data_IF_974411910109
#
_entry.id   IF_974411910109
#
_cell.length_a   1.000
_cell.length_b   1.000
_cell.length_c   1.000
_cell.angle_alpha   90.00
_cell.angle_beta   90.00
_cell.angle_gamma   90.00
#
_symmetry.space_group_name_H-M   'P 1'
#
loop_
_entity.id
_entity.type
_entity.pdbx_description
1 polymer ?
#
# COMPACT_ATOMS: atom_id res chain seq x y z
N UNK A 1 -13.14 -11.97 23.49
CA UNK A 1 -14.05 -11.11 22.55
C UNK A 1 -13.68 -10.07 21.42
N UNK A 2 -13.32 -9.14 22.48
CA UNK A 2 -12.92 -7.73 21.91
C UNK A 2 -11.39 -7.51 21.19
N UNK A 3 -10.99 -8.68 21.40
CA UNK A 3 -9.41 -9.33 20.89
C UNK A 3 -9.52 -9.77 19.64
N UNK A 4 -10.75 -11.05 19.21
CA UNK A 4 -10.79 -11.01 18.10
C UNK A 4 -11.22 -10.46 17.30
N UNK A 5 -12.26 -9.49 17.42
CA UNK A 5 -12.73 -8.16 16.95
C UNK A 5 -12.01 -7.41 16.33
N UNK A 6 -10.84 -6.98 17.41
CA UNK A 6 -9.95 -5.95 17.03
C UNK A 6 -8.90 -6.91 15.79
N UNK A 7 -8.57 -8.00 15.60
CA UNK A 7 -7.72 -8.55 15.03
C UNK A 7 -8.24 -9.04 13.55
N UNK A 8 -9.53 -9.13 13.26
CA UNK A 8 -10.54 -9.12 12.19
C UNK A 8 -10.92 -7.39 11.94
N UNK A 9 -10.72 -6.88 12.20
CA UNK A 9 -10.39 -5.04 11.74
C UNK A 9 -9.31 -5.12 11.23
N UNK A 10 -8.15 -5.17 11.85
CA UNK A 10 -6.72 -5.44 11.36
C UNK A 10 -6.62 -5.87 10.33
N UNK A 11 -6.92 -7.37 10.07
CA UNK A 11 -6.91 -7.72 8.79
C UNK A 11 -7.62 -7.23 7.28
N UNK A 12 -8.67 -7.19 7.99
CA UNK A 12 -9.73 -6.08 6.66
C UNK A 12 -8.72 -4.33 6.28
N UNK A 13 -8.33 -3.62 7.40
CA UNK A 13 -7.35 -2.82 7.09
C UNK A 13 -6.08 -3.22 6.46
N UNK A 14 -5.77 -4.22 6.66
CA UNK A 14 -4.35 -4.59 6.00
C UNK A 14 -4.67 -5.21 4.40
N UNK A 15 -5.65 -6.03 4.23
CA UNK A 15 -6.24 -6.25 2.96
C UNK A 15 -6.27 -4.78 2.26
N UNK A 16 -7.18 -3.85 2.94
CA UNK A 16 -7.59 -2.64 2.02
C UNK A 16 -6.67 -1.48 1.43
N UNK A 17 -4.97 -1.70 2.58
CA UNK A 17 -3.76 -1.26 2.23
C UNK A 17 -3.41 -2.09 0.89
N UNK A 18 -3.54 -3.34 0.53
CA UNK A 18 -2.86 -3.77 0.02
C UNK A 18 -3.38 -3.70 -1.84
N UNK A 19 -4.90 -3.75 -1.63
CA UNK A 19 -5.39 -3.35 -2.50
C UNK A 19 -5.48 -2.22 -2.50
N UNK A 20 -5.45 -0.88 -2.12
CA UNK A 20 -5.05 0.38 -2.48
C UNK A 20 -3.72 0.55 -3.25
N UNK A 21 -3.13 -0.13 -2.99
CA UNK A 21 -1.46 -0.16 -3.30
C UNK A 21 -1.18 -0.70 -4.62
N UNK A 22 -2.12 -1.59 -5.21
CA UNK A 22 -2.16 -2.12 -6.15
C UNK A 22 -3.54 -1.30 -7.49
N UNK A 23 -4.31 -0.72 -6.56
CA UNK A 23 -5.17 0.04 -7.44
C UNK A 23 -4.71 1.41 -8.18
N UNK A 24 -3.44 1.83 -7.09
CA UNK A 24 -2.91 3.44 -7.51
C UNK A 24 -1.60 3.12 -8.73
N UNK A 25 -2.24 1.85 -9.81
CA UNK A 25 -1.17 1.54 -10.69
C UNK A 25 -1.40 2.49 -11.54
N UNK A 26 -2.61 2.50 -12.41
CA UNK A 26 -2.68 2.61 -13.88
C UNK A 26 -3.90 3.90 -14.10
N UNK A 27 -4.43 4.57 -13.31
CA UNK A 27 -5.51 5.40 -13.18
C UNK A 27 -4.60 6.84 -12.65
N UNK A 28 -4.31 6.95 -11.56
CA UNK A 28 -3.80 7.70 -10.87
C UNK A 28 -2.49 8.56 -11.47
N UNK A 29 -1.59 7.32 -11.77
CA UNK A 29 0.09 7.48 -12.93
C UNK A 29 -0.54 8.78 -14.06
N UNK A 30 -1.86 8.08 -15.01
CA UNK A 30 -1.66 8.64 -16.21
C UNK A 30 -2.52 10.07 -16.15
N UNK A 31 -3.30 10.39 -14.46
CA UNK A 31 -4.11 11.49 -14.50
C UNK A 31 -3.00 12.17 -14.39
N UNK A 32 -1.99 12.05 -13.00
CA UNK A 32 -1.13 13.09 -12.63
C UNK A 32 0.12 13.29 -13.87
N UNK A 33 -0.02 12.22 -14.85
CA UNK A 33 1.37 12.65 -16.18
C UNK A 33 0.82 13.28 -17.00
N UNK A 34 -0.59 13.41 -16.69
CA UNK A 34 -1.31 14.47 -18.13
C UNK A 34 -1.14 15.75 -17.67
N UNK A 35 -1.26 16.11 -16.27
CA UNK A 35 -1.38 17.24 -15.38
C UNK A 35 0.27 17.82 -15.42
N UNK A 36 1.18 16.75 -15.49
CA UNK A 36 2.44 16.85 -15.03
C UNK A 36 3.30 17.30 -16.43
N UNK A 37 2.39 16.98 -17.78
CA UNK A 37 3.14 17.05 -19.09
C UNK A 37 3.26 18.70 -18.95
N UNK A 38 2.28 19.33 -18.72
CA UNK A 38 1.87 21.11 -18.80
C UNK A 38 3.31 21.38 -18.06
N UNK A 39 3.82 20.93 -17.04
CA UNK A 39 5.38 21.04 -16.11
C UNK A 39 6.47 20.66 -16.78
N UNK A 40 6.80 19.32 -17.57
CA UNK A 40 7.36 18.60 -18.19
C UNK A 40 8.04 18.94 -18.92
N UNK A 41 8.07 19.73 -19.29
CA UNK A 41 8.84 21.09 -21.12
C UNK A 41 10.17 21.02 -20.47
N UNK A 42 10.58 21.62 -19.00
CA UNK A 42 11.47 21.94 -18.60
C UNK A 42 12.15 21.63 -17.54
N UNK A 43 11.95 20.22 -16.63
CA UNK A 43 12.43 19.36 -15.86
C UNK A 43 12.38 17.77 -15.58
N UNK A 44 13.28 17.58 -15.26
CA UNK A 44 13.64 15.96 -14.90
C UNK A 44 12.24 14.97 -13.72
N UNK A 45 11.01 16.42 -13.65
CA UNK A 45 10.19 16.20 -12.51
C UNK A 45 9.28 14.54 -13.28
N UNK A 46 8.73 14.12 -13.94
CA UNK A 46 8.01 13.22 -14.31
C UNK A 46 8.90 12.00 -14.00
N UNK A 47 9.89 12.35 -13.93
CA UNK A 47 11.46 10.44 -13.81
C UNK A 47 11.34 10.54 -12.17
N UNK A 48 11.46 11.24 -11.44
CA UNK A 48 10.80 11.74 -10.27
C UNK A 48 9.98 11.17 -9.36
N UNK A 49 8.91 12.04 -10.31
CA UNK A 49 7.18 11.41 -9.52
C UNK A 49 7.51 9.79 -10.25
N UNK A 50 7.65 9.12 -11.00
CA UNK A 50 7.27 7.63 -11.82
C UNK A 50 7.83 6.85 -10.37
N UNK A 51 9.22 7.29 -10.30
CA UNK A 51 10.16 6.34 -9.14
C UNK A 51 9.17 6.32 -7.76
N UNK A 52 8.72 7.75 -7.41
CA UNK A 52 8.30 8.20 -5.83
C UNK A 52 6.66 6.97 -6.14
N UNK A 53 6.24 7.11 -7.20
CA UNK A 53 5.10 6.11 -7.26
C UNK A 53 5.49 4.60 -7.21
N UNK A 54 6.25 4.10 -7.58
CA UNK A 54 6.63 2.76 -7.84
C UNK A 54 6.98 2.17 -6.52
N UNK A 55 8.09 3.36 -5.91
CA UNK A 55 8.68 3.39 -4.30
C UNK A 55 7.32 2.96 -3.05
N UNK A 56 6.71 4.23 -3.13
CA UNK A 56 5.14 3.98 -2.69
C UNK A 56 4.72 2.79 -2.58
N UNK A 57 4.37 2.33 -3.86
CA UNK A 57 3.76 1.07 -4.27
C UNK A 57 4.00 -0.35 -3.31
N UNK A 58 5.71 -0.49 -3.51
CA UNK A 58 6.12 -1.34 -2.74
C UNK A 58 6.03 -1.60 -1.82
N UNK A 59 6.27 0.12 -1.29
CA UNK A 59 6.03 0.46 0.58
C UNK A 59 4.66 -0.09 0.78
N UNK A 60 3.66 0.42 0.12
CA UNK A 60 2.41 0.29 0.60
C UNK A 60 1.87 -1.55 0.70
N UNK A 61 2.50 -2.34 -0.10
CA UNK A 61 2.17 -3.64 -0.22
C UNK A 61 2.89 -4.22 0.95
N UNK A 62 4.39 -4.04 1.05
CA UNK A 62 5.05 -4.34 1.89
C UNK A 62 4.82 -4.52 3.56
N UNK A 63 4.05 -2.89 3.68
CA UNK A 63 3.55 -3.12 4.70
C UNK A 63 1.92 -3.65 5.46
N UNK A 64 1.10 -3.79 4.36
CA UNK A 64 0.05 -4.14 4.20
C UNK A 64 0.25 -5.94 4.87
N UNK A 65 1.49 -6.57 4.14
CA UNK A 65 1.85 -7.60 4.31
C UNK A 65 2.85 -7.89 5.81
N UNK A 66 3.11 -6.92 5.76
CA UNK A 66 4.14 -7.16 7.28
C UNK A 66 2.83 -7.11 8.70
N UNK A 67 1.88 -6.22 8.65
CA UNK A 67 0.95 -5.98 9.29
C UNK A 67 0.22 -7.80 9.47
N UNK A 68 -0.45 -8.35 8.17
CA UNK A 68 -1.12 -9.35 7.86
C UNK A 68 0.36 -10.41 8.75
N UNK A 69 0.83 -10.58 8.27
CA UNK A 69 2.13 -11.38 8.61
C UNK A 69 2.33 -11.38 10.34
N UNK A 70 2.14 -10.07 11.23
CA UNK A 70 2.54 -10.26 12.66
C UNK A 70 0.77 -10.37 13.13
N UNK A 71 -0.01 -10.23 12.48
CA UNK A 71 -1.24 -10.87 13.03
C UNK A 71 -1.50 -12.19 12.82
N UNK A 72 -0.98 -12.77 11.49
CA UNK A 72 -0.88 -14.41 11.57
C UNK A 72 0.05 -14.88 12.50
N UNK A 73 1.09 -14.15 13.05
CA UNK A 73 2.16 -15.04 14.21
C UNK A 73 1.49 -14.60 15.51
N UNK A 74 0.99 -13.98 15.73
CA UNK A 74 0.37 -13.61 16.91
C UNK A 74 -1.59 -14.76 17.15
N UNK A 75 -1.56 -14.96 16.21
CA UNK A 75 -2.41 -15.96 16.26
C UNK A 75 -2.32 -17.12 16.20
N UNK A 76 -0.77 -17.52 15.54
CA UNK A 76 -0.58 -19.17 16.03
C UNK A 76 0.27 -19.01 17.27
N UNK A 77 0.55 -17.79 17.82
CA UNK A 77 1.00 -18.28 19.05
C UNK A 77 0.07 -18.66 20.51
N UNK A 78 -1.12 -18.12 19.78
CA UNK A 78 -2.46 -18.56 20.82
C UNK A 78 -2.84 -19.24 20.63
N UNK A 79 -2.70 -19.99 19.85
CA UNK A 79 -3.31 -21.74 19.28
C UNK A 79 -1.94 -22.75 19.47
N UNK A 80 -0.60 -22.19 19.88
CA UNK A 80 0.37 -23.19 20.14
C UNK A 80 0.72 -23.25 21.69
N UNK A 81 -0.39 -22.66 22.68
CA UNK A 81 -0.12 -22.86 23.47
C UNK A 81 -1.64 -23.39 24.40
#
# INVERSE_FOLDING_TARGET
>A
MEDVFFMVLCFFISCGIILFGIKIDKETFKEQRMNSLIFSVLTPFPIVLSLSFYLFKIFAIGVGLAILYSIFYDVYSYFWL
#
